data_IF_825235515112
#
_entry.id   IF_825235515112
#
_cell.length_a   1.000
_cell.length_b   1.000
_cell.length_c   1.000
_cell.angle_alpha   90.00
_cell.angle_beta   90.00
_cell.angle_gamma   90.00
#
_symmetry.space_group_name_H-M   'P 1'
#
loop_
_entity.id
_entity.type
_entity.pdbx_description
1 polymer ?
#
# COMPACT_ATOMS: atom_id res chain seq x y z
N UNK A 1 7.88 10.34 -6.78
CA UNK A 1 9.41 11.00 -6.54
C UNK A 1 10.42 10.14 -4.84
N UNK A 2 9.31 9.93 -4.19
CA UNK A 2 9.66 9.40 -3.03
C UNK A 2 10.58 7.96 -2.96
N UNK A 3 9.54 7.30 -4.02
CA UNK A 3 9.95 5.78 -4.65
C UNK A 3 10.82 5.79 -5.70
N UNK A 4 11.11 6.90 -6.28
CA UNK A 4 12.60 7.22 -7.60
C UNK A 4 11.94 6.29 -8.70
N UNK A 5 10.80 5.95 -8.78
CA UNK A 5 9.83 5.60 -9.95
C UNK A 5 9.53 6.90 -10.99
N UNK A 6 9.53 6.14 -11.90
CA UNK A 6 8.99 6.90 -13.72
C UNK A 6 7.30 6.88 -13.14
N UNK A 7 6.51 8.31 -13.09
CA UNK A 7 5.04 8.45 -12.72
C UNK A 7 4.63 7.69 -14.05
N UNK A 8 5.02 7.55 -15.21
CA UNK A 8 4.33 7.22 -16.31
C UNK A 8 4.01 5.29 -16.17
N UNK A 9 4.79 5.10 -15.61
CA UNK A 9 4.93 3.08 -15.66
C UNK A 9 3.99 2.80 -14.61
N UNK A 10 3.21 3.09 -13.47
CA UNK A 10 2.52 3.12 -12.63
C UNK A 10 1.05 2.81 -12.85
N UNK A 11 0.67 1.45 -12.61
CA UNK A 11 -0.67 1.11 -13.35
C UNK A 11 -1.74 1.35 -12.22
N UNK A 12 -2.93 1.62 -12.52
CA UNK A 12 -4.11 1.92 -11.75
C UNK A 12 -5.73 1.75 -12.39
N UNK A 13 -6.64 1.32 -11.29
CA UNK A 13 -8.04 1.72 -11.88
C UNK A 13 -8.39 3.11 -12.44
N UNK A 14 -9.37 3.20 -13.22
CA UNK A 14 -10.10 4.32 -14.15
C UNK A 14 -9.57 5.57 -12.99
N UNK A 15 -10.28 5.27 -12.28
CA UNK A 15 -10.42 6.48 -10.37
C UNK A 15 -8.64 6.43 -10.09
N UNK A 16 -7.99 5.94 -9.99
CA UNK A 16 -6.36 6.17 -9.58
C UNK A 16 -6.43 5.31 -8.65
N UNK A 17 -7.03 4.06 -8.17
CA UNK A 17 -6.58 3.34 -7.36
C UNK A 17 -5.23 2.40 -8.14
N UNK A 18 -4.35 2.07 -6.73
CA UNK A 18 -3.09 1.43 -7.69
C UNK A 18 -2.67 0.18 -6.60
N UNK A 19 -2.03 -0.88 -7.18
CA UNK A 19 -1.56 -2.18 -6.96
C UNK A 19 -2.94 -3.21 -6.84
N UNK A 20 -2.14 -3.88 -5.91
CA UNK A 20 -3.27 -4.76 -5.45
C UNK A 20 -3.92 -4.58 -4.24
N UNK A 21 -3.80 -3.29 -3.64
CA UNK A 21 -4.57 -3.67 -2.16
C UNK A 21 -5.83 -2.31 -2.69
N UNK A 22 -5.56 -1.76 -4.21
CA UNK A 22 -6.21 -0.46 -4.62
C UNK A 22 -6.40 0.62 -3.64
N UNK A 23 -5.40 0.79 -3.56
CA UNK A 23 -4.86 2.44 -2.45
C UNK A 23 -4.65 3.48 -3.58
N UNK A 24 -5.76 4.63 -3.04
CA UNK A 24 -5.20 5.95 -3.36
C UNK A 24 -3.70 6.45 -3.24
N UNK A 25 -3.25 7.36 -4.46
CA UNK A 25 -1.80 7.89 -3.84
C UNK A 25 -2.03 8.54 -2.39
N UNK A 26 -3.01 8.89 -1.88
CA UNK A 26 -2.63 9.65 -0.68
C UNK A 26 -3.30 8.70 0.49
N UNK A 27 -4.01 7.02 0.03
CA UNK A 27 -3.75 6.50 0.93
C UNK A 27 -2.10 5.38 1.11
N UNK A 28 -1.66 4.95 0.00
CA UNK A 28 -0.18 5.30 -0.44
C UNK A 28 0.55 5.41 0.70
N UNK A 29 0.69 6.83 0.30
CA UNK A 29 1.37 8.11 1.52
C UNK A 29 1.40 8.30 2.85
N UNK A 30 0.26 7.56 3.22
CA UNK A 30 -0.83 7.70 4.59
C UNK A 30 0.14 6.47 5.44
N UNK A 31 -0.28 4.99 4.52
CA UNK A 31 -0.44 4.14 5.10
C UNK A 31 -0.06 2.59 4.52
N UNK A 32 1.50 2.59 3.22
CA UNK A 32 1.86 1.73 2.31
C UNK A 32 2.93 1.92 3.80
N UNK A 33 4.16 0.91 3.30
CA UNK A 33 5.09 -0.12 4.07
C UNK A 33 5.73 -0.59 3.47
N UNK A 34 7.17 -0.43 3.55
CA UNK A 34 8.08 -1.36 3.15
C UNK A 34 8.04 -2.32 4.04
N UNK A 35 7.88 -3.54 3.60
CA UNK A 35 7.58 -4.57 4.64
C UNK A 35 8.60 -6.02 4.55
N UNK A 36 9.26 -6.33 3.20
CA UNK A 36 10.21 -7.24 2.97
C UNK A 36 11.82 -5.76 3.54
N UNK A 37 11.63 -4.78 3.87
CA UNK A 37 12.90 -4.65 4.55
C UNK A 37 13.74 -3.94 2.99
N UNK A 38 13.15 -3.61 1.95
CA UNK A 38 14.39 -3.79 0.74
C UNK A 38 14.73 -1.86 0.19
N UNK A 39 13.45 -1.30 1.33
CA UNK A 39 13.82 0.30 0.43
C UNK A 39 12.72 0.76 -0.06
N UNK A 40 11.84 -0.05 -0.71
CA UNK A 40 10.94 0.22 -1.54
C UNK A 40 9.69 0.12 -1.29
N UNK A 41 8.37 0.53 -1.72
CA UNK A 41 7.20 0.28 -1.19
C UNK A 41 6.64 0.08 -2.79
N UNK A 42 6.30 -1.34 -2.86
CA UNK A 42 5.74 -2.05 -4.42
C UNK A 42 4.74 -2.50 -4.19
N UNK A 43 3.30 -1.58 -4.01
CA UNK A 43 2.15 -2.30 -3.93
C UNK A 43 1.74 -3.64 -5.35
N UNK A 44 2.25 -3.05 -6.10
CA UNK A 44 2.13 -3.30 -7.88
C UNK A 44 2.53 -4.90 -8.13
N UNK A 45 3.67 -4.80 -7.68
CA UNK A 45 4.47 -6.86 -7.70
C UNK A 45 5.15 -7.08 -6.67
N UNK A 46 4.87 -6.39 -5.73
CA UNK A 46 5.70 -7.13 -4.19
C UNK A 46 4.52 -7.57 -3.04
N UNK A 47 4.12 -8.86 -3.00
CA UNK A 47 2.97 -9.34 -2.31
C UNK A 47 3.11 -8.96 -0.90
N UNK A 48 4.39 -8.95 -0.26
CA UNK A 48 4.77 -8.67 1.25
C UNK A 48 4.40 -7.24 1.58
N UNK A 49 4.97 -5.98 0.31
CA UNK A 49 4.51 -4.75 1.08
C UNK A 49 3.28 -4.76 1.02
N UNK A 50 2.38 -5.33 -0.45
CA UNK A 50 0.89 -4.95 0.02
C UNK A 50 0.45 -6.10 1.09
N UNK A 51 0.43 -6.97 1.36
CA UNK A 51 0.10 -7.49 3.08
C UNK A 51 0.60 -6.49 3.65
N UNK A 52 1.75 -5.97 3.95
CA UNK A 52 2.34 -5.18 5.27
C UNK A 52 1.00 -4.00 4.66
N UNK A 53 1.12 -3.14 4.02
CA UNK A 53 0.29 -2.14 3.77
C UNK A 53 -0.97 -2.35 3.72
N UNK A 54 -2.03 -3.34 3.70
CA UNK A 54 -3.24 -3.11 4.18
C UNK A 54 -3.50 -3.67 5.87
N UNK A 55 -2.13 -4.02 5.98
CA UNK A 55 -2.36 -4.71 7.85
C UNK A 55 -2.10 -3.09 8.46
N UNK A 56 -1.31 -2.58 7.93
CA UNK A 56 -1.07 -1.14 8.72
C UNK A 56 -2.56 0.04 8.42
N UNK A 57 -2.94 -0.01 7.41
CA UNK A 57 -4.22 0.67 7.01
C UNK A 57 -5.40 0.14 7.92
N UNK A 58 -5.55 -1.35 7.83
CA UNK A 58 -6.64 -1.22 9.09
C UNK A 58 -6.22 -0.94 10.82
N UNK A 59 -5.01 -1.34 10.71
CA UNK A 59 -4.30 -1.16 12.28
C UNK A 59 -4.82 0.68 12.86
N UNK A 60 -3.96 1.46 11.44
CA UNK A 60 -4.55 2.84 11.76
C UNK A 60 -5.79 3.45 11.29
N UNK A 61 -6.48 2.55 11.09
CA UNK A 61 -8.00 2.51 11.22
C UNK A 61 -9.05 2.35 12.67
N UNK A 62 -8.59 1.67 13.30
CA UNK A 62 -8.53 1.07 14.96
C UNK A 62 -9.37 -0.30 14.57
N UNK A 63 -8.75 -0.96 13.68
CA UNK A 63 -8.71 -2.46 13.47
C UNK A 63 -8.16 -3.08 14.98
N UNK A 64 -9.12 -3.54 16.09
CA UNK A 64 -8.79 -4.12 17.13
C UNK A 64 -8.79 -6.07 16.99
N UNK A 65 -7.39 -6.24 17.25
CA UNK A 65 -7.20 -7.83 17.18
C UNK A 65 -7.69 -8.71 17.83
N UNK A 66 -8.38 -9.48 17.69
CA UNK A 66 -9.34 -11.01 18.16
C UNK A 66 -11.03 -10.61 18.52
N UNK A 67 -11.34 -8.99 18.30
CA UNK A 67 -12.75 -8.74 18.59
C UNK A 67 -13.48 -9.72 16.92
N UNK A 68 -14.67 -10.08 17.03
CA UNK A 68 -15.40 -10.44 16.63
C UNK A 68 -15.55 -9.00 15.32
N UNK A 69 -16.11 -9.41 14.19
CA UNK A 69 -16.91 -8.68 12.92
C UNK A 69 -18.24 -8.19 13.34
#
# INVERSE_FOLDING_TARGET
REEQVDPLTLKGSYAGAMGLPQFMPSSFRAYAVDFDGDGHINIWNDPDDAIGSVASYFKRHGWVAGEPV
#
